data_IF_979669023369
#
_entry.id   IF_979669023369
#
_cell.length_a   1.000
_cell.length_b   1.000
_cell.length_c   1.000
_cell.angle_alpha   90.00
_cell.angle_beta   90.00
_cell.angle_gamma   90.00
#
_symmetry.space_group_name_H-M   'P 1'
#
loop_
_entity.id
_entity.type
_entity.pdbx_description
1 polymer ?
#
# COMPACT_ATOMS: atom_id res chain seq x y z
N UNK A 1 5.03 35.86 7.15
CA UNK A 1 5.33 34.30 7.85
C UNK A 1 4.15 33.53 7.38
N UNK A 2 4.69 32.48 6.48
CA UNK A 2 4.18 31.37 5.57
C UNK A 2 3.98 30.50 6.87
N UNK A 3 2.69 30.19 7.24
CA UNK A 3 3.07 28.95 7.91
C UNK A 3 3.11 27.72 6.82
N UNK A 4 4.04 26.92 6.67
CA UNK A 4 4.35 25.54 6.05
C UNK A 4 3.42 24.36 7.08
N UNK A 5 2.27 24.22 7.13
CA UNK A 5 1.78 22.78 7.49
C UNK A 5 2.27 22.05 7.14
N UNK A 6 3.14 21.65 6.71
CA UNK A 6 4.21 20.52 6.19
C UNK A 6 3.20 19.31 6.61
N UNK A 7 2.57 19.07 7.85
CA UNK A 7 2.19 17.59 8.49
C UNK A 7 0.98 16.79 7.49
N UNK A 8 0.77 17.22 6.40
CA UNK A 8 -0.16 16.38 5.28
C UNK A 8 -0.38 17.05 3.96
N UNK A 9 1.42 17.08 3.75
CA UNK A 9 1.47 16.67 2.15
C UNK A 9 1.44 15.23 1.71
N UNK A 10 0.38 15.17 0.98
CA UNK A 10 0.27 13.86 0.35
C UNK A 10 1.51 13.29 -0.76
N UNK A 11 1.90 11.71 -0.53
CA UNK A 11 2.77 11.62 -0.70
C UNK A 11 2.43 11.59 -2.16
N UNK A 12 3.51 12.20 -3.02
CA UNK A 12 3.76 11.75 -5.07
C UNK A 12 3.03 10.79 -5.02
N UNK A 13 2.31 10.40 -6.22
CA UNK A 13 2.10 9.09 -6.84
C UNK A 13 3.33 8.50 -7.47
N UNK A 14 3.53 7.38 -7.43
CA UNK A 14 3.92 6.80 -8.32
C UNK A 14 3.68 5.47 -9.01
N UNK A 15 3.83 5.98 -10.66
CA UNK A 15 3.41 4.92 -11.40
C UNK A 15 3.79 3.26 -10.98
N UNK A 16 3.03 2.82 -11.53
CA UNK A 16 3.64 1.11 -11.04
C UNK A 16 4.40 0.40 -11.94
N UNK A 17 5.07 1.32 -13.01
CA UNK A 17 5.61 0.49 -14.24
C UNK A 17 7.42 1.63 -13.39
N UNK A 18 7.29 3.10 -12.83
CA UNK A 18 8.41 3.73 -12.74
C UNK A 18 8.47 3.30 -11.33
N UNK A 19 8.10 2.28 -10.39
CA UNK A 19 8.22 2.08 -8.95
C UNK A 19 9.89 0.90 -9.14
N UNK A 20 10.60 1.50 -8.42
CA UNK A 20 11.80 1.33 -7.84
C UNK A 20 12.37 0.47 -6.89
N UNK A 21 12.85 -0.47 -6.41
CA UNK A 21 13.56 -0.60 -5.39
C UNK A 21 13.53 0.48 -4.03
N UNK A 22 14.11 1.38 -4.35
CA UNK A 22 14.59 2.77 -3.58
C UNK A 22 12.94 3.55 -2.90
N UNK A 23 11.97 3.40 -3.83
CA UNK A 23 10.80 3.78 -3.30
C UNK A 23 10.29 3.03 -2.14
N UNK A 24 10.76 1.87 -1.76
CA UNK A 24 9.92 1.46 -0.65
C UNK A 24 10.69 1.35 0.37
N UNK A 25 10.23 1.12 1.70
CA UNK A 25 10.03 1.92 2.76
C UNK A 25 10.94 0.17 3.22
N UNK A 26 12.03 0.69 4.05
CA UNK A 26 12.99 -0.09 4.69
C UNK A 26 12.29 -1.49 5.19
N UNK A 27 12.55 -2.63 5.78
CA UNK A 27 11.81 -3.75 6.52
C UNK A 27 11.45 -3.68 7.63
N UNK A 28 12.31 -2.37 8.67
CA UNK A 28 12.72 -2.32 9.85
C UNK A 28 11.62 -1.07 10.14
N UNK A 29 11.31 -0.13 9.12
CA UNK A 29 10.60 0.76 8.66
C UNK A 29 9.65 1.44 9.69
N UNK A 30 8.87 2.59 10.09
CA UNK A 30 8.16 2.57 11.41
C UNK A 30 7.07 2.41 10.49
N UNK A 31 5.43 2.46 10.53
CA UNK A 31 4.29 1.91 10.43
C UNK A 31 3.69 3.23 9.71
N UNK A 32 4.13 4.97 10.16
CA UNK A 32 4.31 5.30 9.12
C UNK A 32 4.59 5.92 7.92
N UNK A 33 5.89 5.27 7.36
CA UNK A 33 6.45 4.92 6.38
C UNK A 33 6.03 4.34 5.71
N UNK A 34 5.35 2.45 6.12
CA UNK A 34 4.23 2.03 5.29
C UNK A 34 2.88 2.61 4.75
N UNK A 35 2.37 3.54 5.24
CA UNK A 35 1.14 4.43 5.39
C UNK A 35 1.57 5.39 3.86
N UNK A 36 2.50 5.97 4.49
CA UNK A 36 2.71 6.85 3.38
C UNK A 36 2.95 6.01 1.97
N UNK A 37 4.09 5.02 2.11
CA UNK A 37 4.62 4.35 0.79
C UNK A 37 2.93 3.77 0.16
N UNK A 38 1.77 3.00 1.22
CA UNK A 38 0.47 2.49 1.04
C UNK A 38 -0.26 4.18 0.07
N UNK A 39 0.22 5.01 -0.02
CA UNK A 39 -0.38 6.61 -0.43
C UNK A 39 0.44 6.91 -1.85
N UNK A 40 1.40 6.27 -1.93
CA UNK A 40 1.91 6.29 -3.70
C UNK A 40 1.35 5.83 -4.37
N UNK A 41 0.37 5.10 -4.56
CA UNK A 41 -0.88 4.60 -5.37
C UNK A 41 -2.06 5.21 -5.12
N UNK A 42 -3.14 6.07 -6.06
CA UNK A 42 -4.48 5.58 -5.97
C UNK A 42 -4.94 4.64 -6.46
N UNK A 43 -5.29 3.22 -5.34
CA UNK A 43 -6.17 2.96 -5.70
C UNK A 43 -7.90 2.73 -6.27
N UNK A 44 -8.12 3.49 -6.11
CA UNK A 44 -9.65 4.14 -6.87
C UNK A 44 -9.55 4.19 -8.36
N UNK A 45 -8.21 5.06 -8.72
CA UNK A 45 -7.80 5.85 -10.05
C UNK A 45 -7.77 4.43 -11.07
N UNK A 46 -6.93 3.53 -10.40
CA UNK A 46 -6.39 2.17 -11.00
C UNK A 46 -7.50 1.27 -11.48
N UNK A 47 -8.65 1.21 -10.80
CA UNK A 47 -9.50 0.72 -10.81
C UNK A 47 -10.74 0.91 -11.63
N UNK A 48 -10.93 2.64 -11.85
CA UNK A 48 -11.99 3.10 -12.42
C UNK A 48 -12.50 4.21 -11.77
N UNK A 49 -12.15 4.65 -10.82
CA UNK A 49 -12.37 5.53 -9.87
C UNK A 49 -13.78 5.72 -9.26
N UNK A 50 -14.27 4.56 -8.99
CA UNK A 50 -15.46 4.02 -8.30
C UNK A 50 -15.39 3.27 -7.33
N UNK A 51 -15.78 3.29 -5.74
CA UNK A 51 -15.73 2.64 -4.71
C UNK A 51 -15.98 1.24 -4.41
N UNK A 52 -17.32 0.83 -5.57
CA UNK A 52 -18.08 -0.12 -5.70
C UNK A 52 -17.17 -1.35 -6.46
N UNK A 53 -16.70 -0.12 -7.56
CA UNK A 53 -15.87 -1.47 -8.40
C UNK A 53 -14.22 -1.03 -7.65
N UNK A 54 -13.88 -0.61 -6.93
CA UNK A 54 -12.16 -1.08 -6.45
C UNK A 54 -12.78 -1.93 -5.17
N UNK A 55 -14.01 -1.98 -4.62
CA UNK A 55 -14.09 -2.89 -3.16
C UNK A 55 -14.40 -4.30 -4.11
N UNK A 56 -14.91 -4.67 -5.44
CA UNK A 56 -15.42 -5.59 -5.95
C UNK A 56 -13.65 -6.31 -6.55
N UNK A 57 -13.01 -5.81 -7.11
CA UNK A 57 -11.66 -5.53 -7.60
C UNK A 57 -10.95 -6.36 -6.29
N UNK A 58 -10.78 -5.17 -5.31
CA UNK A 58 -10.46 -5.77 -4.06
C UNK A 58 -10.55 -7.18 -3.39
N UNK A 59 -12.03 -7.56 -3.61
CA UNK A 59 -12.48 -9.12 -2.85
C UNK A 59 -12.19 -9.80 -4.06
N UNK A 60 -12.10 -10.16 -5.46
CA UNK A 60 -11.91 -10.65 -6.28
C UNK A 60 -10.08 -11.09 -6.24
N UNK A 61 -9.25 -9.91 -5.90
CA UNK A 61 -7.88 -10.37 -5.36
C UNK A 61 -7.13 -11.00 -3.83
N UNK A 62 -8.62 -10.75 -3.17
CA UNK A 62 -8.66 -11.74 -1.62
C UNK A 62 -8.02 -13.29 -1.96
N UNK A 63 -9.14 -13.77 -2.79
CA UNK A 63 -9.19 -14.98 -2.68
C UNK A 63 -8.08 -15.64 -3.65
N UNK A 64 -7.29 -15.04 -4.78
CA UNK A 64 -5.95 -15.51 -4.95
C UNK A 64 -4.85 -15.74 -4.36
N UNK A 65 -4.31 -16.58 -4.99
CA UNK A 65 -2.45 -16.64 -4.50
C UNK A 65 -1.52 -15.46 -4.65
N UNK A 66 -1.10 -15.43 -3.83
CA UNK A 66 -0.12 -13.72 -3.81
C UNK A 66 0.61 -13.52 -4.30
N UNK A 67 1.39 -15.08 -4.99
CA UNK A 67 2.75 -14.79 -5.71
C UNK A 67 1.97 -15.42 -7.34
N UNK A 68 0.77 -15.24 -7.26
CA UNK A 68 -0.30 -14.96 -9.27
C UNK A 68 -0.54 -13.74 -9.54
N UNK A 69 -0.08 -12.37 -8.22
CA UNK A 69 -0.75 -11.40 -8.30
C UNK A 69 0.33 -10.51 -8.69
N UNK A 70 -0.21 -9.48 -9.99
CA UNK A 70 0.71 -8.89 -10.64
C UNK A 70 1.37 -7.79 -9.38
N UNK A 71 2.30 -6.59 -10.25
CA UNK A 71 2.61 -6.25 -9.26
C UNK A 71 1.59 -4.88 -8.81
N UNK A 72 0.37 -4.65 -9.60
CA UNK A 72 -0.58 -3.40 -9.66
C UNK A 72 -1.24 -3.79 -8.66
N UNK A 73 -1.74 -5.29 -8.72
CA UNK A 73 -2.28 -5.84 -7.44
C UNK A 73 -2.11 -5.71 -6.16
N UNK A 74 -1.04 -6.27 -6.08
CA UNK A 74 -0.26 -5.72 -4.44
C UNK A 74 -0.15 -4.58 -4.18
N UNK A 75 -0.04 -3.81 -5.30
CA UNK A 75 -0.03 -2.49 -4.67
C UNK A 75 -1.35 -2.08 -4.52
N UNK A 76 -2.21 -2.53 -4.92
CA UNK A 76 -4.13 -2.33 -5.23
C UNK A 76 -4.22 -2.86 -3.45
N UNK A 77 -3.93 -3.77 -3.17
CA UNK A 77 -4.04 -4.81 -2.04
C UNK A 77 -3.63 -3.69 -0.89
N UNK A 78 -2.49 -2.97 -0.96
CA UNK A 78 -1.54 -2.21 0.20
C UNK A 78 -2.52 -1.08 0.39
N UNK A 79 -3.24 -0.61 -0.90
CA UNK A 79 -3.55 0.70 -0.73
C UNK A 79 -5.03 0.32 0.02
N UNK A 80 -5.70 -0.70 -0.12
CA UNK A 80 -6.48 -1.32 0.43
C UNK A 80 -6.61 -1.46 1.87
N UNK A 81 -5.79 -2.45 2.47
CA UNK A 81 -5.28 -2.51 3.98
C UNK A 81 -4.76 -0.85 4.30
N UNK A 82 -4.44 0.04 3.66
CA UNK A 82 -4.46 1.16 4.12
C UNK A 82 -5.62 1.69 4.62
N UNK A 83 -6.34 1.99 3.81
CA UNK A 83 -7.87 2.45 4.03
C UNK A 83 -8.42 1.51 5.07
N UNK A 84 -8.58 0.82 5.64
CA UNK A 84 -8.76 -0.15 6.56
C UNK A 84 -8.71 0.23 7.59
N UNK A 85 -7.19 0.30 7.80
CA UNK A 85 -6.51 0.98 9.21
C UNK A 85 -7.12 1.83 9.31
N UNK A 86 -7.18 3.44 8.74
CA UNK A 86 -7.69 4.07 8.37
C UNK A 86 -8.87 4.28 8.97
N UNK A 87 -9.64 3.79 8.67
CA UNK A 87 -11.21 3.53 8.74
C UNK A 87 -11.42 2.63 10.24
N UNK A 88 -10.86 2.01 10.95
CA UNK A 88 -11.10 1.08 11.79
C UNK A 88 -10.05 1.35 12.91
N UNK A 89 -9.41 2.56 12.93
CA UNK A 89 -8.75 3.26 14.19
C UNK A 89 -7.65 2.77 14.66
N UNK A 90 -6.57 1.68 13.46
CA UNK A 90 -5.69 0.92 13.77
C UNK A 90 -4.96 1.28 15.25
N UNK A 91 -4.69 0.25 15.85
CA UNK A 91 -3.89 0.15 17.21
C UNK A 91 -4.64 -0.38 18.81
N UNK A 92 -4.53 -1.57 18.82
CA UNK A 92 -5.16 -1.92 20.23
C UNK A 92 -3.58 -2.08 21.22
N UNK A 93 -3.26 -0.79 22.28
CA UNK A 93 -2.14 -1.13 22.83
C UNK A 93 -1.42 -2.40 23.49
N UNK A 94 -2.06 -3.43 23.45
CA UNK A 94 -1.92 -4.85 23.90
C UNK A 94 -1.37 -5.48 22.82
N UNK A 95 -1.78 -5.28 21.75
CA UNK A 95 -1.77 -6.03 20.32
C UNK A 95 -0.85 -5.92 19.31
N UNK A 96 -0.59 -6.59 18.89
CA UNK A 96 0.38 -6.41 17.05
C UNK A 96 -1.20 -6.06 16.26
N UNK A 97 -0.70 -5.42 15.56
CA UNK A 97 -1.57 -4.14 14.57
C UNK A 97 -1.60 -5.20 13.49
N UNK A 98 -2.44 -6.09 12.88
CA UNK A 98 -2.73 -7.24 11.97
C UNK A 98 -3.01 -6.13 10.50
N UNK A 99 -3.16 -5.59 10.43
CA UNK A 99 -2.86 -3.98 9.33
C UNK A 99 -2.02 -3.94 9.30
N UNK A 100 -1.13 -3.69 9.98
CA UNK A 100 -0.07 -3.25 9.55
C UNK A 100 0.84 -4.04 9.50
N UNK A 101 0.71 -5.70 10.02
CA UNK A 101 1.62 -7.04 9.59
C UNK A 101 0.84 -7.34 8.20
N UNK A 102 -0.35 -7.45 7.78
CA UNK A 102 -0.36 -7.40 6.12
C UNK A 102 0.38 -6.28 5.65
N UNK A 103 0.35 -5.08 6.01
CA UNK A 103 1.13 -3.66 5.05
C UNK A 103 2.18 -4.06 4.59
N UNK A 104 3.18 -4.91 6.16
CA UNK A 104 4.74 -5.32 5.83
C UNK A 104 5.08 -6.57 4.75
N UNK A 105 3.84 -7.67 4.87
CA UNK A 105 3.81 -8.88 4.47
C UNK A 105 3.58 -8.04 2.54
N UNK A 106 2.71 -7.19 2.39
CA UNK A 106 2.63 -7.08 1.08
C UNK A 106 3.83 -5.92 0.55
N UNK A 107 4.28 -5.06 1.31
CA UNK A 107 5.51 -4.66 1.21
C UNK A 107 6.52 -5.56 0.60
N UNK A 108 7.11 -6.67 1.44
CA UNK A 108 7.91 -7.53 1.07
C UNK A 108 7.71 -8.31 -0.29
N UNK A 109 6.40 -8.78 -0.55
CA UNK A 109 6.14 -9.24 -1.66
C UNK A 109 6.39 -8.24 -2.95
N UNK A 110 5.88 -7.08 -2.86
CA UNK A 110 6.40 -5.88 -3.85
C UNK A 110 7.95 -6.05 -4.07
N UNK A 111 8.03 -5.67 -3.13
CA UNK A 111 9.99 -5.94 -2.88
C UNK A 111 10.33 -7.36 -4.19
N UNK A 112 9.61 -8.45 -3.73
CA UNK A 112 10.51 -9.53 -4.34
C UNK A 112 10.37 -9.49 -5.19
N UNK A 113 8.82 -9.06 -6.04
CA UNK A 113 8.38 -9.49 -7.20
C UNK A 113 9.40 -7.92 -8.32
N UNK A 114 9.36 -7.06 -7.62
CA UNK A 114 10.60 -5.97 -8.20
C UNK A 114 11.97 -6.38 -8.46
N UNK A 115 12.36 -7.20 -7.34
CA UNK A 115 14.18 -7.72 -7.77
C UNK A 115 13.90 -8.78 -8.79
N UNK A 116 12.73 -9.73 -8.75
CA UNK A 116 12.75 -10.82 -10.03
C UNK A 116 13.01 -10.01 -11.40
N UNK A 117 11.78 -9.27 -11.59
CA UNK A 117 12.02 -8.10 -12.67
C UNK A 117 13.00 -7.60 -13.18
N UNK A 118 14.04 -7.22 -12.10
CA UNK A 118 15.09 -6.71 -12.61
C UNK A 118 16.63 -7.85 -12.88
N UNK A 119 15.97 -8.70 -13.08
CA UNK A 119 17.23 -10.14 -13.49
C UNK A 119 16.93 -10.67 -14.59
#
# INVERSE_FOLDING_TARGET
FTIHDSRYALPMLIPTHELTLDDLPLADCANSELIRFARTLDGYAEVGGDMADFNSYVDALRDRPRDDLALTDLRILLFATQRAHYFQGGGWPDRPDPLMGEMRHLTDLIRTQLRTNME
#
